data_IF_426882164998
#
_entry.id   IF_426882164998
#
_cell.length_a   1.000
_cell.length_b   1.000
_cell.length_c   1.000
_cell.angle_alpha   90.00
_cell.angle_beta   90.00
_cell.angle_gamma   90.00
#
_symmetry.space_group_name_H-M   'P 1'
#
loop_
_entity.id
_entity.type
_entity.pdbx_description
1 polymer ?
#
# COMPACT_ATOMS: atom_id res chain seq x y z
N UNK A 1 5.67 10.79 -23.98
CA UNK A 1 4.52 11.54 -23.42
C UNK A 1 4.47 12.53 -22.63
N UNK A 2 4.13 13.96 -23.06
CA UNK A 2 4.61 15.03 -23.06
C UNK A 2 3.24 15.08 -21.58
N UNK A 3 3.71 16.63 -21.12
CA UNK A 3 2.72 16.57 -19.68
C UNK A 3 1.14 16.69 -20.21
N UNK A 4 0.69 17.33 -20.98
CA UNK A 4 -0.54 17.65 -21.67
C UNK A 4 -1.38 16.32 -21.84
N UNK A 5 -0.46 15.25 -22.85
CA UNK A 5 -0.84 13.91 -23.23
C UNK A 5 -0.86 12.85 -21.98
N UNK A 6 -0.11 13.03 -20.83
CA UNK A 6 -0.33 12.37 -19.81
C UNK A 6 -1.18 12.90 -19.11
N UNK A 7 -1.67 14.20 -18.67
CA UNK A 7 -3.10 14.50 -18.10
C UNK A 7 -4.23 14.10 -18.72
N UNK A 8 -3.84 14.19 -20.46
CA UNK A 8 -5.79 13.61 -21.47
C UNK A 8 -5.30 11.88 -20.82
N UNK A 9 -3.87 11.06 -20.63
CA UNK A 9 -4.72 9.85 -20.35
C UNK A 9 -4.42 9.45 -19.05
N UNK A 10 -3.91 10.00 -18.31
CA UNK A 10 -5.05 10.05 -16.86
C UNK A 10 -6.77 10.31 -16.72
N UNK A 11 -6.83 11.05 -17.32
CA UNK A 11 -8.72 11.31 -17.32
C UNK A 11 -8.92 10.33 -18.41
N UNK A 12 -9.02 9.87 -19.57
CA UNK A 12 -9.01 8.73 -20.29
C UNK A 12 -9.27 7.48 -19.48
N UNK A 13 -8.42 7.29 -18.48
CA UNK A 13 -7.94 6.00 -17.86
C UNK A 13 -9.46 5.68 -16.70
N UNK A 14 -9.15 7.50 -16.09
CA UNK A 14 -10.48 7.68 -14.90
C UNK A 14 -11.92 7.32 -15.56
N UNK A 15 -12.31 7.73 -16.97
CA UNK A 15 -13.51 7.35 -17.35
C UNK A 15 -13.93 6.52 -17.93
N UNK A 16 -12.88 5.42 -18.55
CA UNK A 16 -12.82 4.20 -19.28
C UNK A 16 -13.09 3.04 -17.67
N UNK A 17 -12.23 3.46 -16.89
CA UNK A 17 -12.10 2.55 -15.47
C UNK A 17 -12.63 2.75 -14.27
N UNK A 18 -12.95 3.82 -14.03
CA UNK A 18 -13.31 4.54 -12.62
C UNK A 18 -14.56 4.78 -12.93
N UNK A 19 -15.28 5.77 -13.48
CA UNK A 19 -16.40 6.39 -13.54
C UNK A 19 -17.67 5.46 -13.07
N UNK A 20 -17.45 4.28 -13.75
CA UNK A 20 -19.06 3.54 -13.98
C UNK A 20 -18.53 2.42 -12.53
N UNK A 21 -17.90 2.13 -12.10
CA UNK A 21 -17.06 1.60 -10.99
C UNK A 21 -17.19 1.70 -9.60
N UNK A 22 -16.79 3.04 -9.18
CA UNK A 22 -16.59 3.77 -8.39
C UNK A 22 -17.89 4.19 -7.04
N UNK A 23 -19.30 4.42 -8.22
CA UNK A 23 -20.46 4.21 -7.86
C UNK A 23 -20.86 2.79 -7.25
N UNK A 24 -20.59 2.31 -7.95
CA UNK A 24 -21.25 0.51 -7.68
C UNK A 24 -20.50 0.26 -6.44
N UNK A 25 -19.18 0.60 -6.55
CA UNK A 25 -18.23 0.14 -5.09
C UNK A 25 -18.73 0.80 -4.10
N UNK A 26 -19.01 2.15 -4.20
CA UNK A 26 -19.99 3.38 -3.11
C UNK A 26 -21.12 2.17 -2.88
N UNK A 27 -22.34 1.83 -3.35
CA UNK A 27 -23.37 1.29 -3.27
C UNK A 27 -23.26 0.15 -2.29
N UNK A 28 -22.40 -0.56 -2.67
CA UNK A 28 -21.97 -2.01 -2.01
C UNK A 28 -21.54 -1.73 -0.61
N UNK A 29 -20.65 -0.60 -0.82
CA UNK A 29 -19.79 -0.60 0.40
C UNK A 29 -20.53 0.44 1.56
N UNK A 30 -21.52 0.88 1.36
CA UNK A 30 -22.33 2.02 2.22
C UNK A 30 -22.52 1.51 3.57
N UNK A 31 -22.95 0.69 3.95
CA UNK A 31 -23.77 -0.24 5.24
C UNK A 31 -22.29 -0.64 5.80
N UNK A 32 -21.76 -1.66 5.61
CA UNK A 32 -20.43 -2.77 6.46
C UNK A 32 -19.17 -1.88 6.23
N UNK A 33 -18.54 -1.30 5.56
CA UNK A 33 -17.37 -0.81 4.63
C UNK A 33 -16.57 0.08 5.35
N UNK A 34 -17.13 1.17 5.69
CA UNK A 34 -16.92 2.65 6.74
C UNK A 34 -16.62 2.30 8.00
N UNK A 35 -16.73 1.10 8.97
CA UNK A 35 -16.95 0.63 9.87
C UNK A 35 -15.26 -0.11 9.11
N UNK A 36 -15.27 -1.14 8.24
CA UNK A 36 -14.03 -1.93 7.44
C UNK A 36 -13.00 -0.94 7.23
N UNK A 37 -13.35 0.07 6.59
CA UNK A 37 -11.86 0.91 6.24
C UNK A 37 -11.14 1.46 7.17
N UNK A 38 -12.29 2.21 8.56
CA UNK A 38 -12.09 2.61 9.51
C UNK A 38 -10.66 1.49 10.17
N UNK A 39 -11.71 0.56 10.60
CA UNK A 39 -10.83 -0.83 11.37
C UNK A 39 -9.39 -1.11 10.68
N UNK A 40 -9.02 -1.11 9.44
CA UNK A 40 -8.21 -1.69 8.05
C UNK A 40 -7.30 -0.32 8.74
N UNK A 41 -7.69 0.82 8.50
CA UNK A 41 -6.73 1.70 8.45
C UNK A 41 -6.27 1.88 9.85
N UNK A 42 -6.78 1.47 11.03
CA UNK A 42 -6.46 1.61 12.41
C UNK A 42 -5.24 0.79 12.30
N UNK A 43 -5.60 -0.92 12.02
CA UNK A 43 -4.43 -1.80 11.97
C UNK A 43 -3.18 -0.88 11.24
N UNK A 44 -2.99 -0.49 10.21
CA UNK A 44 -2.42 -0.41 9.46
C UNK A 44 -1.41 0.95 10.01
N UNK A 45 -2.30 1.65 10.50
CA UNK A 45 -1.74 2.87 11.46
C UNK A 45 -0.84 2.02 12.89
N UNK A 46 -1.34 1.33 13.31
CA UNK A 46 -0.60 0.71 14.30
C UNK A 46 0.56 -0.11 13.98
N UNK A 47 0.98 -0.64 12.63
CA UNK A 47 1.99 -1.69 12.18
C UNK A 47 2.65 -0.39 11.72
N UNK A 48 2.50 0.94 11.43
CA UNK A 48 3.25 2.10 10.88
C UNK A 48 4.01 2.44 12.17
N UNK A 49 3.03 3.21 12.89
CA UNK A 49 3.77 3.31 14.27
C UNK A 49 4.65 2.49 14.94
N UNK A 50 4.58 0.49 14.83
CA UNK A 50 5.80 -0.24 15.23
C UNK A 50 6.75 -0.16 14.61
N UNK A 51 6.72 -0.35 12.99
CA UNK A 51 7.66 -0.48 11.89
C UNK A 51 8.91 1.09 12.10
N UNK A 52 8.29 2.21 12.06
CA UNK A 52 8.68 3.50 12.64
C UNK A 52 9.51 3.68 13.82
N UNK A 53 8.96 3.08 14.47
CA UNK A 53 9.90 2.98 16.24
C UNK A 53 10.75 1.51 15.35
N UNK A 54 10.87 0.25 14.82
CA UNK A 54 11.63 -0.48 14.52
C UNK A 54 12.73 0.72 13.99
N UNK A 55 12.31 0.70 12.36
CA UNK A 55 13.61 1.67 11.90
C UNK A 55 14.21 3.32 12.71
N UNK A 56 13.30 3.64 13.51
CA UNK A 56 14.11 4.67 14.34
C UNK A 56 15.26 4.60 15.32
N UNK A 57 14.55 3.34 16.37
CA UNK A 57 14.86 3.54 17.21
C UNK A 57 16.16 2.10 17.43
N UNK A 58 15.62 0.79 16.80
CA UNK A 58 16.33 0.09 16.51
C UNK A 58 17.84 0.17 15.34
N UNK A 59 18.89 0.10 16.13
CA UNK A 59 19.91 0.31 15.10
C UNK A 59 20.56 -1.19 14.67
N UNK A 60 20.17 -2.18 14.92
CA UNK A 60 20.60 -3.41 14.98
C UNK A 60 19.62 -4.60 14.48
N UNK A 61 19.73 -5.66 14.15
CA UNK A 61 18.84 -6.42 13.80
C UNK A 61 18.24 -7.49 14.98
N UNK A 62 19.69 -7.48 15.78
CA UNK A 62 18.39 -7.98 17.07
C UNK A 62 18.21 -7.27 18.00
N UNK A 63 18.04 -6.18 18.21
CA UNK A 63 17.42 -4.87 19.11
C UNK A 63 15.99 -5.69 18.73
N UNK A 64 15.45 -5.72 17.12
CA UNK A 64 14.02 -5.99 17.30
C UNK A 64 13.38 -7.33 18.16
N UNK A 65 14.28 -8.40 17.78
CA UNK A 65 13.97 -9.41 18.62
C UNK A 65 14.32 -9.55 20.00
N UNK A 66 15.29 -8.63 20.93
CA UNK A 66 15.09 -8.21 21.84
C UNK A 66 14.19 -7.10 22.95
N UNK A 67 13.46 -5.86 21.88
CA UNK A 67 12.67 -5.44 22.29
C UNK A 67 10.94 -5.77 21.97
N UNK A 68 10.41 -6.55 21.13
CA UNK A 68 9.32 -6.88 20.50
C UNK A 68 8.99 -8.38 21.22
N UNK A 69 8.44 -8.75 21.65
CA UNK A 69 7.17 -9.89 21.92
C UNK A 69 7.69 -10.70 20.61
N UNK A 70 7.45 -11.82 20.32
CA UNK A 70 7.09 -12.74 19.44
C UNK A 70 5.47 -12.68 18.53
N UNK A 71 4.68 -12.70 19.68
CA UNK A 71 3.18 -11.82 19.14
C UNK A 71 3.30 -10.26 18.66
N UNK A 72 3.77 -9.72 19.62
CA UNK A 72 3.51 -8.52 18.69
C UNK A 72 4.14 -7.97 17.50
N UNK A 73 5.45 -8.80 17.32
CA UNK A 73 5.92 -9.25 15.82
C UNK A 73 4.55 -9.65 15.08
N UNK A 74 4.20 -10.70 15.18
CA UNK A 74 3.26 -11.31 14.43
C UNK A 74 1.88 -10.33 13.84
N UNK A 75 1.91 -9.63 15.40
CA UNK A 75 -0.04 -8.83 14.99
C UNK A 75 0.85 -7.73 13.71
N UNK A 76 1.98 -7.46 13.84
CA UNK A 76 2.45 -6.34 12.78
C UNK A 76 2.39 -6.97 11.65
N UNK A 77 2.65 -8.17 11.24
CA UNK A 77 2.26 -9.38 10.48
C UNK A 77 0.93 -9.18 10.19
N UNK A 78 0.65 -9.66 10.74
CA UNK A 78 -1.30 -9.79 10.69
C UNK A 78 -2.10 -8.71 10.24
N UNK A 79 -1.93 -7.40 10.79
CA UNK A 79 -2.39 -5.77 10.13
C UNK A 79 -1.77 -5.99 8.81
N UNK A 80 -0.30 -5.82 8.88
CA UNK A 80 -0.16 -5.50 7.37
C UNK A 80 -1.34 -6.47 6.35
N UNK A 81 -0.57 -7.68 6.66
CA UNK A 81 -1.46 -8.65 5.44
C UNK A 81 -2.79 -8.81 5.58
N UNK A 82 -3.59 -8.35 6.37
CA UNK A 82 -5.33 -7.96 6.32
C UNK A 82 -5.34 -6.16 5.42
N UNK A 83 -4.25 -5.48 5.81
CA UNK A 83 -4.53 -4.12 5.27
C UNK A 83 -4.20 -4.55 3.45
N UNK A 84 -2.97 -5.20 3.05
CA UNK A 84 -3.25 -5.77 1.64
C UNK A 84 -4.28 -6.15 1.12
N UNK A 85 -4.72 -7.36 1.61
CA UNK A 85 -5.95 -7.95 1.18
C UNK A 85 -7.07 -6.97 1.12
N UNK A 86 -7.57 -6.16 1.89
CA UNK A 86 -8.25 -4.97 1.77
C UNK A 86 -8.14 -4.19 0.93
N UNK A 87 -7.19 -3.37 0.73
CA UNK A 87 -6.53 -3.15 -0.30
C UNK A 87 -6.76 -3.26 -1.73
N UNK A 88 -6.29 -4.86 -1.97
CA UNK A 88 -6.33 -5.53 -3.49
C UNK A 88 -7.80 -5.46 -3.82
N UNK A 89 -8.85 -6.03 -2.72
CA UNK A 89 -10.02 -6.58 -3.17
C UNK A 89 -11.04 -4.82 -3.24
N UNK A 90 -10.68 -3.87 -3.03
CA UNK A 90 -10.88 -2.36 -3.03
C UNK A 90 -10.39 -2.16 -4.14
N UNK A 91 -9.43 -2.54 -4.74
CA UNK A 91 -8.79 -1.83 -6.01
C UNK A 91 -9.56 -2.66 -7.28
N UNK A 92 -9.18 -3.63 -7.22
CA UNK A 92 -10.62 -4.56 -8.15
C UNK A 92 -11.81 -4.21 -8.27
N UNK A 93 -12.46 -4.21 -7.16
CA UNK A 93 -13.55 -3.99 -6.80
C UNK A 93 -13.85 -2.37 -7.63
N UNK A 94 -13.02 -1.17 -7.30
CA UNK A 94 -12.94 -0.10 -8.15
C UNK A 94 -12.38 0.00 -9.27
N UNK A 95 -12.18 -1.11 -9.89
CA UNK A 95 -11.67 -0.86 -11.52
C UNK A 95 -10.01 -0.84 -11.39
N UNK A 96 -9.03 -0.24 -10.46
CA UNK A 96 -7.98 0.21 -10.51
C UNK A 96 -6.84 -1.21 -10.90
N UNK A 97 -7.30 -2.13 -10.80
CA UNK A 97 -6.38 -3.27 -10.64
C UNK A 97 -5.76 -3.83 -12.03
N UNK A 98 -7.07 -3.39 -12.83
CA UNK A 98 -6.84 -3.73 -14.13
C UNK A 98 -6.51 -2.55 -14.86
N UNK A 99 -6.11 -1.15 -14.44
CA UNK A 99 -5.58 -0.14 -14.75
C UNK A 99 -3.99 -0.70 -14.63
N UNK A 100 -4.00 -0.93 -13.06
CA UNK A 100 -2.24 -1.54 -12.88
C UNK A 100 -1.88 -2.36 -13.83
N UNK A 101 -2.65 -3.22 -13.95
CA UNK A 101 -2.08 -4.72 -14.91
C UNK A 101 -1.50 -4.16 -16.33
N UNK A 102 -2.42 -3.21 -16.48
CA UNK A 102 -1.69 -2.54 -18.25
C UNK A 102 -1.37 -1.60 -18.32
N UNK A 103 -0.86 -0.57 -17.17
CA UNK A 103 -0.42 0.63 -17.50
C UNK A 103 0.35 1.32 -16.25
N UNK A 104 0.66 0.82 -15.47
CA UNK A 104 1.47 0.46 -14.12
C UNK A 104 2.66 1.82 -14.47
N UNK A 105 3.47 0.77 -15.38
CA UNK A 105 4.44 1.80 -15.65
C UNK A 105 4.51 3.38 -16.37
N UNK A 106 3.55 3.15 -17.58
CA UNK A 106 3.20 4.81 -17.65
C UNK A 106 2.98 5.61 -16.69
N UNK A 107 1.72 5.25 -15.99
CA UNK A 107 1.64 5.68 -14.48
C UNK A 107 2.69 6.11 -13.82
N UNK A 108 3.64 5.37 -13.69
CA UNK A 108 4.51 5.84 -12.29
C UNK A 108 5.63 6.56 -12.98
N UNK A 109 6.20 6.48 -14.56
CA UNK A 109 7.08 7.03 -15.16
C UNK A 109 6.58 8.85 -15.11
N UNK A 110 5.23 8.83 -15.39
CA UNK A 110 4.54 9.96 -15.49
C UNK A 110 3.90 10.77 -14.42
N UNK A 111 3.70 10.09 -13.40
CA UNK A 111 3.25 10.70 -12.08
C UNK A 111 4.26 11.83 -11.79
N UNK A 112 3.22 13.23 -10.82
CA UNK A 112 3.73 14.27 -10.51
C UNK A 112 2.77 14.71 -9.42
N UNK A 113 4.01 15.56 -8.33
CA UNK A 113 3.24 15.98 -7.43
C UNK A 113 2.05 16.93 -7.38
N UNK A 114 1.68 17.78 -8.49
CA UNK A 114 0.63 18.30 -8.69
C UNK A 114 -0.54 17.42 -9.41
N UNK A 115 -0.24 16.07 -9.59
CA UNK A 115 -0.99 15.43 -9.46
C UNK A 115 -2.21 14.63 -8.85
N UNK A 116 -0.88 14.79 -7.46
CA UNK A 116 -1.99 13.98 -6.63
C UNK A 116 -3.04 15.09 -5.54
N UNK A 117 -4.00 14.85 -4.93
CA UNK A 117 -5.11 15.67 -4.54
C UNK A 117 -3.99 16.54 -3.55
N UNK A 118 -4.61 18.17 -3.47
CA UNK A 118 -4.07 18.84 -2.27
C UNK A 118 -4.24 18.86 -1.20
N UNK A 119 -5.01 17.65 -0.70
CA UNK A 119 -5.82 17.32 0.43
C UNK A 119 -5.20 16.06 1.09
N UNK A 120 -4.29 15.44 -0.14
CA UNK A 120 -3.54 13.94 0.50
C UNK A 120 -2.98 13.95 1.64
N UNK A 121 -1.96 14.86 2.08
CA UNK A 121 -1.01 15.19 3.01
C UNK A 121 -2.01 15.37 4.03
N UNK A 122 -2.93 16.18 4.30
CA UNK A 122 -3.62 16.19 5.65
C UNK A 122 -4.65 15.23 6.13
N UNK A 123 -5.36 14.42 4.67
CA UNK A 123 -6.03 13.54 5.07
C UNK A 123 -5.35 12.38 5.46
N UNK A 124 -4.08 11.78 5.20
CA UNK A 124 -2.79 10.89 5.72
C UNK A 124 -2.30 11.36 7.19
N UNK A 125 -2.06 12.87 7.47
CA UNK A 125 -1.81 13.35 8.75
C UNK A 125 -2.84 12.70 9.59
N UNK A 126 -4.45 13.29 9.08
CA UNK A 126 -5.66 12.86 9.94
C UNK A 126 -6.08 11.53 10.23
N UNK A 127 -5.44 10.50 9.07
CA UNK A 127 -5.91 8.92 9.24
C UNK A 127 -5.02 8.58 10.38
N UNK A 128 -3.38 9.25 10.47
CA UNK A 128 -2.55 8.76 11.85
C UNK A 128 -1.53 8.46 10.96
N UNK A 129 -0.95 8.93 9.73
CA UNK A 129 0.10 8.61 8.54
C UNK A 129 1.29 10.58 8.34
N UNK A 130 1.20 10.86 9.25
CA UNK A 130 1.78 12.18 9.05
C UNK A 130 2.65 12.18 8.45
N UNK A 131 3.96 11.05 8.91
CA UNK A 131 5.57 10.80 8.03
C UNK A 131 5.07 10.35 6.39
N UNK A 132 4.14 10.10 6.16
CA UNK A 132 3.48 9.68 4.80
C UNK A 132 3.02 10.44 4.04
N UNK A 133 2.56 11.36 4.65
CA UNK A 133 2.34 12.71 4.33
C UNK A 133 2.90 13.73 3.89
N UNK A 134 3.82 13.94 4.98
CA UNK A 134 4.97 14.88 4.56
C UNK A 134 5.94 14.39 3.68
N UNK A 135 6.09 13.33 3.33
CA UNK A 135 7.03 12.87 2.56
C UNK A 135 6.69 12.26 0.31
N UNK A 136 5.21 12.51 0.37
CA UNK A 136 4.59 12.76 -0.80
C UNK A 136 5.30 12.81 -2.00
N UNK A 137 6.47 13.78 -2.13
CA UNK A 137 7.20 14.27 -3.31
C UNK A 137 8.30 13.42 -3.27
N UNK A 138 8.92 13.00 -2.26
CA UNK A 138 9.96 11.98 -2.25
C UNK A 138 8.95 10.25 -2.56
N UNK A 139 8.12 10.18 -1.96
CA UNK A 139 7.53 8.56 -2.25
C UNK A 139 7.13 8.72 -4.13
N UNK A 140 6.88 10.07 -4.93
CA UNK A 140 6.77 10.02 -5.94
C UNK A 140 8.05 9.73 -6.90
N UNK A 141 9.19 10.40 -5.84
CA UNK A 141 10.28 10.04 -6.46
C UNK A 141 10.76 8.99 -6.80
N UNK A 142 10.48 7.93 -5.40
CA UNK A 142 10.74 6.48 -5.32
C UNK A 142 9.94 5.76 -6.42
N UNK A 143 9.09 6.06 -6.19
CA UNK A 143 8.22 4.95 -7.28
C UNK A 143 8.82 5.31 -8.91
N UNK A 144 9.33 6.47 -9.36
CA UNK A 144 10.13 6.56 -10.47
C UNK A 144 11.33 6.01 -11.04
N UNK A 145 11.97 5.94 -9.73
CA UNK A 145 13.29 5.54 -9.60
C UNK A 145 12.79 3.66 -9.51
N UNK A 146 12.24 3.31 -8.42
CA UNK A 146 11.67 2.03 -8.83
C UNK A 146 11.04 1.33 -10.08
N UNK A 147 10.19 2.08 -10.77
CA UNK A 147 9.42 2.18 -12.29
C UNK A 147 10.76 2.12 -13.15
N UNK A 148 12.02 2.50 -13.47
CA UNK A 148 12.92 2.81 -14.08
C UNK A 148 13.72 1.58 -14.13
N UNK A 149 14.25 1.20 -12.44
CA UNK A 149 15.09 0.19 -12.28
C UNK A 149 14.43 -1.29 -12.20
N UNK A 150 12.88 -1.40 -12.17
CA UNK A 150 12.80 -2.82 -12.24
C UNK A 150 12.62 -3.50 -13.08
N UNK A 151 12.97 -4.46 -12.78
CA UNK A 151 13.47 -5.91 -13.71
C UNK A 151 12.99 -6.17 -14.45
N UNK A 152 13.25 -6.25 -15.69
CA UNK A 152 12.37 -6.84 -17.29
C UNK A 152 11.22 -8.39 -16.90
N UNK A 153 11.64 -8.80 -16.10
CA UNK A 153 10.49 -9.85 -15.84
C UNK A 153 9.64 -9.98 -15.01
N UNK A 154 9.93 -8.61 -14.16
CA UNK A 154 8.35 -8.53 -13.49
C UNK A 154 7.59 -7.44 -14.02
N UNK A 155 7.66 -7.01 -15.68
CA UNK A 155 7.10 -6.64 -16.39
C UNK A 155 6.13 -7.45 -17.19
N UNK A 156 6.57 -8.62 -17.02
CA UNK A 156 5.88 -10.07 -17.76
C UNK A 156 4.80 -10.76 -16.72
N UNK A 157 5.01 -9.99 -14.76
CA UNK A 157 4.08 -10.44 -14.47
C UNK A 157 3.15 -8.82 -13.65
N UNK A 158 2.14 -9.25 -13.89
CA UNK A 158 0.98 -8.38 -13.72
C UNK A 158 1.37 -7.98 -12.59
N UNK A 159 0.63 -6.57 -12.13
CA UNK A 159 0.69 -5.55 -10.74
C UNK A 159 -0.18 -7.23 -9.61
N UNK A 160 -1.33 -7.43 -10.03
CA UNK A 160 -2.75 -8.52 -9.54
C UNK A 160 -1.91 -9.55 -9.10
N UNK A 161 -0.81 -10.06 -9.66
CA UNK A 161 0.16 -11.24 -9.34
C UNK A 161 0.84 -11.22 -8.20
N UNK A 162 1.26 -10.39 -8.35
CA UNK A 162 2.76 -9.49 -7.32
C UNK A 162 1.97 -9.44 -6.36
N UNK A 163 0.94 -8.68 -6.01
CA UNK A 163 0.48 -8.09 -4.96
C UNK A 163 -0.66 -9.67 -4.04
N UNK A 164 -0.92 -10.80 -5.38
CA UNK A 164 -1.36 -11.61 -4.46
C UNK A 164 0.10 -13.01 -3.84
N UNK A 165 1.51 -12.96 -4.72
CA UNK A 165 2.29 -13.25 -4.35
C UNK A 165 2.74 -13.12 -2.61
N UNK A 166 2.58 -11.69 -2.53
CA UNK A 166 2.75 -10.89 -1.78
C UNK A 166 2.01 -11.30 -0.12
N UNK A 167 0.66 -11.79 -0.49
CA UNK A 167 -0.43 -11.93 0.59
C UNK A 167 0.08 -13.48 1.29
N UNK A 168 0.24 -14.05 0.05
CA UNK A 168 0.76 -15.29 0.29
C UNK A 168 2.15 -15.34 1.18
N UNK A 169 2.99 -14.58 0.95
CA UNK A 169 4.42 -14.64 1.36
C UNK A 169 4.07 -13.82 3.08
N UNK A 170 3.01 -12.64 2.92
CA UNK A 170 2.85 -12.25 4.75
C UNK A 170 1.96 -13.41 5.04
N UNK A 171 1.29 -13.99 4.82
CA UNK A 171 0.51 -15.08 5.42
C UNK A 171 1.57 -16.60 5.85
N UNK A 172 1.90 -17.02 5.09
CA UNK A 172 3.49 -17.89 5.16
C UNK A 172 4.60 -17.69 6.16
N UNK A 173 4.63 -16.12 6.54
CA UNK A 173 5.29 -14.82 7.27
C UNK A 173 4.71 -14.99 8.87
N UNK A 174 3.36 -15.02 8.89
CA UNK A 174 2.29 -14.93 10.14
C UNK A 174 2.26 -16.46 10.35
N UNK A 175 2.52 -16.89 9.70
CA UNK A 175 2.17 -18.82 10.17
C UNK A 175 3.62 -19.56 10.65
N UNK A 176 4.55 -19.19 10.15
CA UNK A 176 5.95 -19.23 10.70
C UNK A 176 6.04 -18.89 12.07
N UNK A 177 5.73 -17.44 11.95
CA UNK A 177 5.77 -16.66 13.58
C UNK A 177 5.07 -17.30 14.62
N UNK A 178 3.80 -17.96 14.11
CA UNK A 178 3.03 -18.51 15.16
C UNK A 178 3.51 -20.26 15.64
N UNK A 179 4.08 -20.12 14.53
CA UNK A 179 4.29 -21.72 15.06
C UNK A 179 5.64 -21.95 16.14
N UNK A 180 6.35 -20.96 15.53
CA UNK A 180 7.44 -20.41 16.69
C UNK A 180 7.16 -20.04 17.64
N UNK A 181 6.25 -19.27 17.70
CA UNK A 181 5.53 -19.25 19.32
C UNK A 181 4.66 -20.40 20.33
N UNK A 182 4.27 -21.08 19.47
CA UNK A 182 3.57 -22.41 20.11
C UNK A 182 4.85 -23.58 20.44
N UNK A 183 5.83 -23.75 20.21
CA UNK A 183 6.90 -24.73 20.26
C UNK A 183 7.62 -24.48 21.60
N UNK A 184 6.92 -25.62 22.66
CA UNK A 184 8.14 -25.32 24.15
C UNK A 184 9.12 -25.72 23.69
N UNK A 185 9.65 -27.01 22.76
CA UNK A 185 10.86 -27.61 22.79
C UNK A 185 11.47 -28.13 22.06
N UNK A 186 11.42 -28.59 20.93
CA UNK A 186 11.90 -29.58 19.97
C UNK A 186 11.87 -29.00 18.22
N UNK A 187 11.20 -27.65 17.59
CA UNK A 187 11.73 -27.62 16.27
C UNK A 187 12.28 -25.87 15.85
N UNK A 188 12.56 -25.80 14.74
CA UNK A 188 13.83 -25.19 14.35
C UNK A 188 13.60 -23.45 14.88
N UNK A 189 15.01 -22.89 14.91
CA UNK A 189 14.90 -21.51 15.50
C UNK A 189 14.42 -20.57 15.30
N UNK A 190 13.47 -19.89 15.20
CA UNK A 190 12.37 -18.43 14.51
C UNK A 190 13.49 -17.92 13.68
N UNK A 191 13.57 -18.38 11.97
CA UNK A 191 14.35 -17.40 11.25
C UNK A 191 13.93 -16.31 11.61
N UNK A 192 15.21 -15.36 12.23
CA UNK A 192 15.27 -13.98 12.09
C UNK A 192 15.50 -13.16 11.01
N UNK A 193 14.14 -12.34 10.78
CA UNK A 193 13.68 -11.46 9.36
C UNK A 193 15.01 -10.33 9.83
N UNK A 194 15.63 -9.96 8.58
CA UNK A 194 16.80 -9.24 8.60
C UNK A 194 15.76 -7.49 8.12
N UNK A 195 16.40 -6.62 8.79
CA UNK A 195 16.17 -5.20 9.01
C UNK A 195 15.47 -4.70 7.40
N UNK A 196 15.76 -5.29 6.23
CA UNK A 196 15.20 -4.58 4.63
C UNK A 196 13.97 -5.81 4.78
N UNK A 197 13.61 -6.52 5.53
CA UNK A 197 12.55 -7.35 5.46
C UNK A 197 11.67 -6.63 6.36
N UNK A 198 11.54 -5.88 7.71
CA UNK A 198 10.57 -4.81 8.34
C UNK A 198 10.54 -3.71 7.28
N UNK A 199 11.88 -3.22 6.74
CA UNK A 199 11.29 -1.99 5.52
C UNK A 199 10.59 -2.13 4.65
N UNK A 200 10.71 -3.34 3.68
CA UNK A 200 9.56 -3.19 3.01
C UNK A 200 8.44 -3.51 3.65
N UNK A 201 8.25 -4.31 5.13
CA UNK A 201 6.82 -4.27 5.36
C UNK A 201 6.38 -3.10 5.66
N UNK A 202 7.33 -1.79 5.77
CA UNK A 202 7.19 -0.90 5.89
C UNK A 202 6.35 0.29 5.26
N UNK A 203 6.73 -0.07 3.70
CA UNK A 203 6.36 0.49 2.26
C UNK A 203 4.68 -0.49 2.28
N UNK A 204 5.22 -1.64 2.48
CA UNK A 204 3.52 -2.45 2.04
C UNK A 204 2.57 -1.65 3.05
N UNK A 205 2.77 -1.02 4.10
CA UNK A 205 1.79 -0.54 5.39
C UNK A 205 0.99 0.91 4.65
N UNK A 206 2.55 1.17 4.35
CA UNK A 206 2.36 3.07 4.37
C UNK A 206 1.26 3.14 2.77
N UNK A 207 2.01 2.21 1.70
CA UNK A 207 1.16 2.56 0.32
C UNK A 207 -0.26 1.56 0.38
N UNK A 208 -0.23 0.28 1.11
CA UNK A 208 -1.82 0.36 1.29
C UNK A 208 -2.80 0.71 2.06
N UNK A 209 -2.43 1.77 2.82
CA UNK A 209 -3.06 3.03 3.96
C UNK A 209 -2.67 4.19 2.62
N UNK A 210 -1.83 4.31 1.71
CA UNK A 210 -2.50 5.54 0.96
C UNK A 210 -3.21 5.09 -0.20
N UNK A 211 -3.50 3.67 -1.37
CA UNK A 211 -4.43 3.10 -1.83
C UNK A 211 -5.57 3.52 -1.40
N UNK A 212 -5.94 2.41 -0.11
CA UNK A 212 -7.30 2.79 1.02
C UNK A 212 -7.95 3.61 1.35
N UNK A 213 -6.99 5.01 1.50
CA UNK A 213 -7.25 6.43 1.53
C UNK A 213 -7.56 6.87 0.31
N UNK A 214 -6.85 6.72 -0.83
CA UNK A 214 -7.59 7.44 -2.06
C UNK A 214 -8.75 6.61 -2.77
N UNK A 215 -9.00 5.49 -2.49
CA UNK A 215 -10.10 4.80 -2.79
C UNK A 215 -11.35 4.81 -2.19
N UNK A 216 -10.82 5.55 -1.10
CA UNK A 216 -12.25 5.86 -0.46
C UNK A 216 -12.34 6.93 -0.36
N UNK A 217 -11.46 7.66 -0.71
CA UNK A 217 -12.22 9.42 -1.21
C UNK A 217 -12.64 9.48 -2.50
N UNK A 218 -11.89 8.86 -3.45
CA UNK A 218 -12.95 8.63 -5.13
C UNK A 218 -13.81 7.78 -4.80
N UNK A 219 -14.24 7.06 -4.25
CA UNK A 219 -15.47 6.32 -4.21
C UNK A 219 -16.69 7.43 -3.17
N UNK A 220 -16.56 8.28 -2.50
CA UNK A 220 -16.93 9.27 -1.46
C UNK A 220 -17.36 8.49 -0.56
N UNK A 221 -16.47 7.31 0.14
CA UNK A 221 -16.56 6.56 1.83
C UNK A 221 -16.11 7.45 2.35
N UNK A 222 -15.38 8.13 2.39
CA UNK A 222 -13.88 9.07 3.27
C UNK A 222 -14.13 11.08 3.25
N UNK A 223 -14.96 11.22 4.35
CA UNK A 223 -15.61 12.64 4.41
C UNK A 223 -14.51 13.77 4.59
N UNK A 224 -13.84 13.60 3.04
CA UNK A 224 -13.24 14.83 2.56
C UNK A 224 -13.93 15.47 1.57
N UNK A 225 -14.13 16.85 1.51
CA UNK A 225 -15.06 17.68 0.75
C UNK A 225 -13.80 17.87 -0.79
N UNK A 226 -14.11 17.31 -2.30
CA UNK A 226 -13.23 17.35 -3.01
C UNK A 226 -13.59 17.82 -4.35
N UNK A 227 -12.77 18.13 -5.01
CA UNK A 227 -13.29 18.98 -6.62
C UNK A 227 -13.44 17.36 -6.95
N UNK A 228 -14.70 17.14 -8.43
CA UNK A 228 -15.06 16.02 -9.04
C UNK A 228 -13.53 15.16 -9.67
N UNK A 229 -12.57 16.26 -10.33
CA UNK A 229 -11.43 15.85 -10.64
C UNK A 229 -10.64 14.82 -10.04
N UNK A 230 -10.60 15.35 -8.73
CA UNK A 230 -10.11 14.89 -7.23
C UNK A 230 -10.61 13.45 -6.91
N UNK A 231 -11.53 13.30 -7.17
CA UNK A 231 -12.57 11.85 -7.07
C UNK A 231 -12.06 10.73 -8.04
N UNK A 232 -11.34 11.32 -9.23
CA UNK A 232 -11.60 10.44 -10.49
C UNK A 232 -10.15 10.21 -11.04
N UNK A 233 -9.09 10.95 -11.34
CA UNK A 233 -7.80 11.17 -11.82
C UNK A 233 -7.11 10.94 -10.52
N UNK A 234 -7.36 12.07 -9.64
CA UNK A 234 -6.52 12.20 -8.49
C UNK A 234 -6.87 10.87 -7.59
N UNK A 235 -7.55 10.42 -7.46
CA UNK A 235 -7.78 9.03 -6.82
C UNK A 235 -6.65 7.86 -7.55
N UNK A 236 -6.68 7.84 -9.02
CA UNK A 236 -5.94 6.46 -9.58
C UNK A 236 -4.86 7.44 -9.37
N UNK A 237 -4.34 8.40 -9.52
CA UNK A 237 -2.81 8.98 -8.79
C UNK A 237 -2.10 8.86 -7.80
N UNK A 238 -3.34 9.19 -6.71
CA UNK A 238 -2.96 8.43 -5.31
C UNK A 238 -2.95 6.51 -5.41
N UNK A 239 -3.74 6.18 -5.64
CA UNK A 239 -3.56 5.00 -5.60
C UNK A 239 -2.37 4.20 -6.83
N UNK A 240 -1.95 4.91 -7.45
CA UNK A 240 -0.94 4.40 -7.90
C UNK A 240 0.35 4.66 -7.72
N UNK A 241 0.47 5.72 -6.50
CA UNK A 241 1.60 6.06 -5.87
C UNK A 241 1.13 5.01 -4.42
N UNK A 242 0.38 4.33 -4.12
CA UNK A 242 0.45 3.75 -3.01
C UNK A 242 0.68 1.88 -3.37
N UNK A 243 0.32 1.58 -4.73
CA UNK A 243 0.49 0.42 -5.02
C UNK A 243 2.03 0.25 -5.37
N UNK A 244 2.32 1.59 -5.65
CA UNK A 244 4.02 1.41 -6.49
C UNK A 244 4.83 1.07 -4.89
N UNK A 245 4.52 1.64 -4.06
CA UNK A 245 5.12 1.60 -2.85
C UNK A 245 4.95 0.01 -2.19
N UNK A 246 3.78 -0.64 -2.18
CA UNK A 246 3.64 -1.81 -2.08
C UNK A 246 4.63 -2.38 -3.06
N UNK A 247 4.46 -2.72 -3.97
CA UNK A 247 5.34 -3.38 -4.97
C UNK A 247 6.89 -2.92 -4.69
N UNK A 248 7.29 -1.76 -4.39
CA UNK A 248 8.79 -1.51 -4.22
C UNK A 248 8.63 -2.13 -2.57
N UNK A 249 7.95 -2.55 -1.45
CA UNK A 249 8.29 -3.32 -0.58
C UNK A 249 7.95 -4.50 -0.56
N UNK A 250 7.31 -5.21 -1.87
CA UNK A 250 7.66 -6.47 -2.29
C UNK A 250 9.09 -6.90 -2.42
N UNK A 251 9.84 -6.13 -3.59
CA UNK A 251 11.13 -6.43 -3.90
C UNK A 251 12.18 -6.55 -2.53
N UNK A 252 11.68 -5.17 -1.18
CA UNK A 252 12.50 -5.53 -0.23
C UNK A 252 12.25 -6.95 1.10
N UNK A 253 10.70 -7.37 0.83
CA UNK A 253 10.43 -8.53 1.37
C UNK A 253 11.33 -9.47 0.74
N UNK A 254 11.35 -9.70 -0.69
CA UNK A 254 12.44 -10.90 -1.03
C UNK A 254 13.93 -10.68 -1.33
N UNK A 255 14.15 -9.53 -0.72
CA UNK A 255 15.77 -9.52 -0.71
C UNK A 255 16.26 -8.93 -2.08
N UNK A 256 15.55 -8.51 -3.22
CA UNK A 256 16.05 -8.08 -4.21
C UNK A 256 16.32 -6.41 -3.98
#
# INVERSE_FOLDING_TARGET
MTNDEFDAFLRYLAEEYLERRLPITRRRLRHHFEDEIGWTLDQLREAHQALNYIHDAMPRDEDIYETFTLDALTEIIEHASHGVRFQNRLAEDAGLMEVMDEYFTDLASGLRADHLPSIEADMLSTLGFPRVGAHLPALICALKIFSQKRPAYLNEVSVSQQLRDLQERLDQARQEHRAAARSDEEEPPLQKRKRKWWTGLGKVVAGSAISIADIGLGAGLIPFEVSPETRSWGALSSATLGIGQVMEGVGAIRGE
#
